data_IF_881748151777
#
_entry.id   IF_881748151777
#
_cell.length_a   1.000
_cell.length_b   1.000
_cell.length_c   1.000
_cell.angle_alpha   90.00
_cell.angle_beta   90.00
_cell.angle_gamma   90.00
#
_symmetry.space_group_name_H-M   'P 1'
#
loop_
_entity.id
_entity.type
_entity.pdbx_description
1 polymer ?
#
# COMPACT_ATOMS: atom_id res chain seq x y z
N UNK A 1 -25.43 3.61 -11.48
CA UNK A 1 -25.40 4.39 -9.90
C UNK A 1 -23.65 3.38 -9.32
N UNK A 2 -23.29 3.98 -9.18
CA UNK A 2 -22.06 3.72 -8.37
C UNK A 2 -21.84 2.42 -6.90
N UNK A 3 -21.49 1.45 -6.97
CA UNK A 3 -21.77 0.35 -5.83
C UNK A 3 -21.59 1.02 -4.41
N UNK A 4 -20.36 1.86 -4.16
CA UNK A 4 -20.13 2.82 -3.01
C UNK A 4 -21.56 3.80 -2.32
N UNK A 5 -22.46 3.96 -3.58
CA UNK A 5 -23.24 5.32 -3.09
C UNK A 5 -24.00 4.59 -1.79
N UNK A 6 -24.68 5.33 -1.04
CA UNK A 6 -25.10 4.91 0.57
C UNK A 6 -24.61 3.47 1.37
N UNK A 7 -23.04 2.99 1.06
CA UNK A 7 -22.39 1.74 1.56
C UNK A 7 -21.86 2.42 3.28
N UNK A 8 -22.09 1.73 4.17
CA UNK A 8 -21.21 1.86 5.34
C UNK A 8 -19.70 1.55 4.75
N UNK A 9 -19.14 2.26 5.33
CA UNK A 9 -17.68 1.44 4.62
C UNK A 9 -16.69 1.83 5.60
N UNK A 10 -15.97 0.70 6.26
CA UNK A 10 -14.79 1.12 7.61
C UNK A 10 -13.89 1.22 6.40
N UNK A 11 -12.63 2.04 6.95
CA UNK A 11 -11.46 1.97 6.44
C UNK A 11 -10.37 1.78 7.55
N UNK A 12 -9.90 0.81 7.89
CA UNK A 12 -8.79 0.81 9.18
C UNK A 12 -7.74 1.31 7.75
N UNK A 13 -6.67 2.15 8.78
CA UNK A 13 -5.58 2.61 8.38
C UNK A 13 -5.82 3.91 7.48
N UNK A 14 -7.07 4.23 7.46
CA UNK A 14 -7.78 5.61 7.11
C UNK A 14 -6.60 6.66 6.96
N UNK A 15 -6.09 6.74 7.96
CA UNK A 15 -5.27 7.93 7.95
C UNK A 15 -3.55 7.79 7.20
N UNK A 16 -3.36 6.60 6.74
CA UNK A 16 -2.39 6.65 6.40
C UNK A 16 -2.28 6.44 4.81
N UNK A 17 -0.80 6.23 3.83
CA UNK A 17 -0.80 6.58 2.95
C UNK A 17 -1.67 6.39 1.66
N UNK A 18 -2.23 5.24 1.30
CA UNK A 18 -2.84 4.46 0.57
C UNK A 18 -4.60 4.99 0.93
N UNK A 19 -4.60 4.53 2.49
CA UNK A 19 -6.02 4.60 2.84
C UNK A 19 -6.35 6.51 3.31
N UNK A 20 -6.10 7.41 3.53
CA UNK A 20 -6.32 8.50 3.11
C UNK A 20 -7.09 8.58 1.73
N UNK A 21 -6.14 8.12 0.69
CA UNK A 21 -6.94 8.61 -0.77
C UNK A 21 -8.08 7.87 -0.86
N UNK A 22 -7.86 6.63 -0.51
CA UNK A 22 -9.11 5.25 -0.71
C UNK A 22 -10.43 6.23 0.08
N UNK A 23 -10.09 6.61 1.52
CA UNK A 23 -11.06 7.64 1.76
C UNK A 23 -11.96 8.77 1.12
N UNK A 24 -11.04 9.22 0.50
CA UNK A 24 -11.44 10.27 -0.17
C UNK A 24 -12.25 9.88 -1.15
N UNK A 25 -12.04 9.00 -2.63
CA UNK A 25 -12.45 8.48 -3.01
C UNK A 25 -13.39 7.97 -2.72
N UNK A 26 -13.97 7.25 -1.73
CA UNK A 26 -15.02 6.49 -0.89
C UNK A 26 -15.88 7.58 -0.75
N UNK A 27 -15.68 9.15 0.06
CA UNK A 27 -16.56 9.81 0.36
C UNK A 27 -17.31 10.35 -1.03
N UNK A 28 -16.55 10.72 -2.33
CA UNK A 28 -16.71 11.57 -3.29
C UNK A 28 -17.70 10.26 -4.43
N UNK A 29 -17.70 9.18 -4.08
CA UNK A 29 -18.29 8.11 -4.61
C UNK A 29 -20.04 7.72 -3.63
N UNK A 30 -20.10 8.93 -2.84
CA UNK A 30 -21.23 8.77 -1.95
C UNK A 30 -21.49 8.00 -0.78
N UNK A 31 -19.89 6.91 -0.53
CA UNK A 31 -20.03 6.41 0.91
C UNK A 31 -20.42 7.17 2.50
N UNK A 32 -20.61 6.09 3.35
CA UNK A 32 -20.43 7.04 4.60
C UNK A 32 -18.92 5.93 5.02
N UNK A 33 -17.96 6.47 5.65
CA UNK A 33 -16.63 6.28 5.96
C UNK A 33 -16.66 6.34 7.19
N UNK A 34 -16.39 5.27 8.31
CA UNK A 34 -15.69 5.47 9.19
C UNK A 34 -14.26 4.93 9.34
N UNK A 35 -13.44 5.91 9.45
CA UNK A 35 -11.78 5.72 9.15
C UNK A 35 -11.14 5.48 11.09
N UNK A 36 -10.60 4.20 11.22
CA UNK A 36 -10.04 3.40 11.87
C UNK A 36 -9.08 3.50 11.99
N UNK A 37 -8.08 4.01 13.03
CA UNK A 37 -6.56 4.50 13.44
C UNK A 37 -5.85 4.35 14.61
N UNK A 38 -4.63 4.22 14.76
CA UNK A 38 -4.54 4.20 15.51
C UNK A 38 -3.90 5.71 16.13
N UNK A 39 -3.51 6.80 15.36
CA UNK A 39 -3.02 8.10 15.19
C UNK A 39 -4.06 8.85 15.98
N UNK A 40 -3.75 10.19 16.56
CA UNK A 40 -4.91 11.24 17.03
C UNK A 40 -5.69 11.69 15.60
N UNK A 41 -6.56 12.18 15.90
CA UNK A 41 -7.23 12.81 14.70
C UNK A 41 -6.43 14.24 14.38
N UNK A 42 -5.96 14.60 15.02
CA UNK A 42 -4.86 16.15 15.07
C UNK A 42 -3.72 15.98 14.09
N UNK A 43 -3.37 14.30 14.30
CA UNK A 43 -1.82 14.31 13.43
C UNK A 43 -2.21 14.40 12.44
N UNK A 44 -1.17 15.52 11.58
CA UNK A 44 -0.83 16.42 10.51
C UNK A 44 -0.88 15.52 8.98
N UNK A 45 -0.51 14.62 9.50
CA UNK A 45 -0.53 13.58 8.39
C UNK A 45 -2.36 13.39 7.41
N UNK A 46 -2.35 13.67 6.63
CA UNK A 46 -2.47 13.42 4.92
C UNK A 46 -4.45 13.41 4.38
N UNK A 47 -4.65 13.36 5.65
CA UNK A 47 -6.20 13.49 4.87
C UNK A 47 -6.85 15.21 5.27
N UNK A 48 -6.90 15.58 4.47
CA UNK A 48 -8.06 16.90 4.65
C UNK A 48 -8.93 16.81 5.24
N UNK A 49 -8.85 18.12 6.40
CA UNK A 49 -9.60 18.30 7.41
C UNK A 49 -11.35 18.49 6.96
N UNK A 50 -11.25 18.99 5.48
CA UNK A 50 -12.81 19.00 5.15
C UNK A 50 -13.21 17.42 4.94
N UNK A 51 -12.39 16.76 4.72
CA UNK A 51 -12.62 15.10 4.38
C UNK A 51 -12.92 14.55 5.78
N UNK A 52 -12.31 14.77 6.63
CA UNK A 52 -12.29 14.11 7.98
C UNK A 52 -13.73 14.59 9.03
N UNK A 53 -14.13 15.52 8.39
CA UNK A 53 -15.82 16.09 8.87
C UNK A 53 -16.74 15.65 8.29
N UNK A 54 -16.20 14.94 7.12
CA UNK A 54 -17.22 14.22 6.58
C UNK A 54 -17.50 12.56 6.79
N UNK A 55 -16.33 12.10 7.53
CA UNK A 55 -16.11 10.79 8.02
C UNK A 55 -16.31 10.53 9.79
N UNK A 56 -16.95 9.30 9.94
CA UNK A 56 -16.77 9.43 11.49
C UNK A 56 -14.88 8.62 11.53
N UNK A 57 -14.86 9.22 12.75
CA UNK A 57 -13.26 9.06 12.73
C UNK A 57 -13.31 8.09 14.39
N UNK A 58 -12.53 7.22 14.32
CA UNK A 58 -12.69 6.25 15.66
C UNK A 58 -10.84 6.07 16.01
N UNK A 59 -10.50 6.12 17.01
CA UNK A 59 -9.09 5.76 17.53
C UNK A 59 -9.56 4.32 18.01
N UNK A 60 -8.51 3.06 17.23
CA UNK A 60 -8.59 2.13 18.02
C UNK A 60 -7.10 1.59 17.93
N UNK A 61 -6.57 0.44 18.82
CA UNK A 61 -5.53 -0.29 18.56
C UNK A 61 -5.88 -1.90 18.08
N UNK A 62 -5.67 -2.06 16.64
CA UNK A 62 -6.25 -3.43 16.53
C UNK A 62 -5.65 -4.75 17.22
N UNK A 63 -4.62 -4.73 17.61
CA UNK A 63 -3.71 -5.58 18.21
C UNK A 63 -4.35 -5.73 19.62
N UNK A 64 -5.32 -4.90 20.15
CA UNK A 64 -6.07 -5.02 21.51
C UNK A 64 -7.70 -5.57 21.42
N UNK A 65 -7.52 -6.49 22.31
CA UNK A 65 -8.45 -8.10 22.20
C UNK A 65 -9.89 -7.22 22.52
N UNK A 66 -10.15 -5.93 23.51
CA UNK A 66 -11.23 -5.20 23.76
C UNK A 66 -11.36 -4.33 22.58
N UNK A 67 -10.79 -3.75 22.06
CA UNK A 67 -11.17 -2.81 20.84
C UNK A 67 -11.69 -3.01 19.61
N UNK A 68 -11.23 -3.95 18.78
CA UNK A 68 -11.52 -4.62 17.85
C UNK A 68 -12.57 -5.02 17.34
N UNK A 69 -13.64 -5.65 18.51
CA UNK A 69 -14.87 -6.29 18.02
C UNK A 69 -15.93 -5.04 18.52
N UNK A 70 -15.91 -3.88 18.36
CA UNK A 70 -16.69 -3.36 17.90
C UNK A 70 -16.87 -2.11 16.64
N UNK A 71 -14.97 -2.10 16.41
CA UNK A 71 -15.11 -1.42 15.12
C UNK A 71 -15.90 -1.92 13.50
N UNK A 72 -16.57 -2.50 13.57
CA UNK A 72 -17.33 -3.01 11.84
C UNK A 72 -18.24 -3.13 12.42
N UNK A 73 -19.21 -2.32 13.42
CA UNK A 73 -20.73 -2.69 13.46
C UNK A 73 -21.36 -1.84 12.83
N UNK A 74 -22.43 -2.58 12.10
CA UNK A 74 -22.84 -1.72 11.19
C UNK A 74 -22.45 -1.27 9.72
N UNK A 75 -21.48 -1.92 9.47
CA UNK A 75 -20.94 -1.70 8.30
C UNK A 75 -21.49 -2.63 7.27
N UNK A 76 -21.46 -2.52 6.06
CA UNK A 76 -21.43 -3.18 5.07
C UNK A 76 -20.73 -3.45 3.96
N UNK A 77 -19.35 -2.65 4.16
CA UNK A 77 -18.13 -3.31 3.71
C UNK A 77 -16.87 -2.69 4.76
N UNK A 78 -15.80 -3.64 5.13
CA UNK A 78 -14.27 -3.32 5.37
C UNK A 78 -13.52 -2.95 4.70
N UNK A 79 -12.87 -1.71 4.45
CA UNK A 79 -10.93 -2.34 3.49
C UNK A 79 -10.23 -2.26 4.68
N UNK A 80 -9.64 -3.16 4.82
CA UNK A 80 -8.81 -3.64 5.52
C UNK A 80 -7.41 -3.17 5.24
N UNK A 81 -6.86 -1.93 5.65
CA UNK A 81 -5.33 -1.35 5.01
C UNK A 81 -4.31 -0.90 6.42
N UNK A 82 -5.10 -1.44 7.66
CA UNK A 82 -4.19 -1.33 8.69
C UNK A 82 -2.90 -2.50 8.79
N UNK A 83 -1.60 -2.15 9.08
CA UNK A 83 -0.66 -2.56 9.13
C UNK A 83 0.22 -2.24 9.75
N UNK A 84 1.11 -2.99 10.52
CA UNK A 84 2.96 -2.21 11.27
C UNK A 84 3.85 -2.22 9.80
N UNK A 85 3.84 -1.04 9.25
CA UNK A 85 5.28 -0.74 8.34
C UNK A 85 6.36 -0.42 8.92
N UNK A 86 7.53 -0.65 8.93
CA UNK A 86 8.69 0.15 9.14
C UNK A 86 9.83 -0.36 7.81
N UNK A 87 10.61 0.63 7.92
CA UNK A 87 11.82 0.50 6.73
C UNK A 87 12.51 -0.82 6.52
N UNK A 88 12.85 -1.36 5.63
CA UNK A 88 13.68 -2.34 5.12
C UNK A 88 15.02 -2.84 6.70
N UNK A 89 15.45 -1.62 6.86
CA UNK A 89 16.53 -1.80 8.15
C UNK A 89 15.75 -2.04 9.74
N UNK A 90 14.29 -1.78 9.96
CA UNK A 90 14.00 -2.15 10.73
C UNK A 90 13.93 -3.76 10.85
N UNK A 91 12.71 -3.97 9.72
CA UNK A 91 11.92 -5.45 9.40
C UNK A 91 13.28 -6.35 10.10
N UNK A 92 14.24 -6.52 8.94
CA UNK A 92 15.47 -7.08 8.70
C UNK A 92 15.60 -7.48 10.68
N UNK A 93 16.01 -6.96 10.99
CA UNK A 93 16.59 -6.72 12.79
C UNK A 93 14.92 -7.56 13.97
N UNK A 94 13.78 -7.16 12.68
CA UNK A 94 12.65 -7.20 14.23
C UNK A 94 11.44 -8.47 13.67
N UNK A 95 11.85 -9.21 12.78
CA UNK A 95 10.69 -10.10 12.30
C UNK A 95 10.15 -10.88 13.43
N UNK A 96 10.02 -11.01 14.67
CA UNK A 96 9.08 -11.63 15.58
C UNK A 96 8.28 -10.46 15.44
N UNK A 97 8.64 -9.40 15.89
CA UNK A 97 7.72 -8.30 16.31
C UNK A 97 6.75 -7.93 15.36
N UNK A 98 7.37 -7.75 13.92
CA UNK A 98 6.49 -7.43 12.65
C UNK A 98 5.61 -8.75 12.33
N UNK A 99 6.05 -9.99 12.48
CA UNK A 99 4.62 -11.11 12.08
C UNK A 99 4.05 -10.49 13.10
N UNK A 100 4.15 -10.95 14.08
CA UNK A 100 3.00 -10.78 15.63
C UNK A 100 1.95 -9.61 15.44
N UNK A 101 2.75 -8.13 15.57
CA UNK A 101 1.67 -7.15 14.99
C UNK A 101 0.89 -7.28 14.20
N UNK A 102 1.53 -7.69 13.05
CA UNK A 102 0.41 -7.93 11.79
C UNK A 102 -0.31 -9.65 11.46
N UNK A 103 -0.12 -10.02 12.09
CA UNK A 103 -0.73 -11.27 12.43
C UNK A 103 -1.82 -10.54 13.23
N UNK A 104 -1.89 -10.46 14.28
CA UNK A 104 -3.25 -10.23 15.12
C UNK A 104 -4.00 -9.27 14.59
N UNK A 105 -3.53 -8.11 13.97
CA UNK A 105 -4.10 -7.19 13.35
C UNK A 105 -5.49 -7.67 12.62
N UNK A 106 -4.75 -8.49 11.31
CA UNK A 106 -5.17 -9.25 10.24
C UNK A 106 -6.37 -10.02 10.79
N UNK A 107 -5.87 -11.27 11.47
CA UNK A 107 -6.52 -11.96 12.79
C UNK A 107 -7.71 -11.69 13.09
N UNK A 108 -7.84 -10.44 13.96
CA UNK A 108 -8.70 -9.53 14.68
C UNK A 108 -9.99 -9.26 13.72
N UNK A 109 -9.11 -8.29 12.85
CA UNK A 109 -10.21 -7.45 11.60
C UNK A 109 -11.16 -8.35 10.71
N UNK A 110 -10.93 -9.73 10.53
CA UNK A 110 -11.27 -10.41 9.71
C UNK A 110 -12.47 -11.72 10.44
N UNK A 111 -12.20 -11.47 11.68
CA UNK A 111 -13.49 -11.99 12.86
C UNK A 111 -14.20 -10.90 13.18
N UNK A 112 -13.49 -9.52 13.39
CA UNK A 112 -14.56 -8.63 13.72
C UNK A 112 -15.66 -8.36 12.39
N UNK A 113 -15.31 -8.53 11.14
CA UNK A 113 -15.73 -8.27 9.79
C UNK A 113 -16.74 -9.67 10.38
N UNK A 114 -16.74 -10.61 10.61
CA UNK A 114 -17.31 -12.00 10.43
C UNK A 114 -18.44 -11.87 11.59
N UNK A 115 -18.19 -11.42 12.37
CA UNK A 115 -18.96 -11.28 13.49
C UNK A 115 -20.04 -10.20 13.64
N UNK A 116 -19.81 -9.25 12.62
CA UNK A 116 -20.62 -7.99 12.29
C UNK A 116 -21.46 -8.07 11.25
N UNK A 117 -21.32 -8.98 10.66
CA UNK A 117 -22.39 -10.13 9.13
C UNK A 117 -22.09 -8.84 8.48
N UNK A 118 -20.42 -8.16 7.97
CA UNK A 118 -19.69 -7.47 7.07
C UNK A 118 -20.11 -8.28 5.64
N UNK A 119 -20.59 -7.76 4.79
CA UNK A 119 -21.18 -8.00 3.02
C UNK A 119 -19.95 -8.15 2.34
N UNK A 120 -19.23 -7.21 2.33
CA UNK A 120 -17.61 -7.53 2.00
C UNK A 120 -16.69 -7.45 2.83
N UNK A 121 -15.25 -8.28 1.94
CA UNK A 121 -14.13 -7.61 2.97
C UNK A 121 -12.90 -7.53 2.25
N UNK A 122 -11.96 -6.05 1.97
CA UNK A 122 -11.12 -6.40 1.39
C UNK A 122 -9.50 -6.50 2.40
N UNK A 123 -8.92 -7.69 2.17
CA UNK A 123 -7.76 -8.33 2.35
C UNK A 123 -6.24 -7.49 1.59
N UNK A 124 -5.52 -6.67 2.73
CA UNK A 124 -4.82 -6.02 1.75
C UNK A 124 -3.74 -6.50 2.02
N UNK A 125 -3.01 -7.72 1.34
CA UNK A 125 -1.64 -8.25 1.30
C UNK A 125 -0.43 -7.70 0.81
N UNK A 126 0.52 -8.33 0.12
CA UNK A 126 1.61 -7.34 -0.05
C UNK A 126 2.71 -8.24 -1.58
N UNK A 127 3.43 -7.45 -2.75
CA UNK A 127 4.52 -8.01 -2.88
C UNK A 127 5.52 -8.72 -2.28
N UNK A 128 5.39 -8.34 -0.69
CA UNK A 128 6.80 -8.98 0.11
C UNK A 128 5.83 -10.75 1.05
N UNK A 129 4.73 -11.16 -0.10
CA UNK A 129 4.53 -12.79 -0.15
C UNK A 129 5.22 -13.25 -0.78
N UNK A 130 5.66 -12.98 -1.73
CA UNK A 130 6.43 -13.87 -3.03
C UNK A 130 7.78 -13.85 -2.44
N UNK A 131 8.47 -14.93 -3.05
CA UNK A 131 10.05 -15.39 -2.65
C UNK A 131 10.72 -14.50 -3.99
N UNK A 132 12.45 -14.92 -3.36
CA UNK A 132 13.12 -14.21 -4.10
C UNK A 132 13.26 -14.45 -5.68
N UNK A 133 13.45 -15.68 -5.68
CA UNK A 133 13.25 -16.51 -6.94
C UNK A 133 12.54 -16.47 -8.10
N UNK A 134 11.20 -15.68 -7.77
CA UNK A 134 10.04 -15.82 -8.21
C UNK A 134 9.79 -15.43 -9.86
N UNK A 135 8.94 -15.97 -10.98
CA UNK A 135 8.86 -15.68 -12.39
C UNK A 135 8.64 -13.69 -12.14
N UNK A 136 9.44 -13.68 -13.32
CA UNK A 136 8.93 -11.74 -13.71
C UNK A 136 8.74 -11.95 -14.71
N UNK A 137 7.40 -11.02 -15.57
CA UNK A 137 6.40 -10.87 -14.06
C UNK A 137 5.91 -11.37 -13.72
N UNK A 138 6.08 -11.54 -12.56
CA UNK A 138 5.37 -12.51 -10.93
C UNK A 138 3.55 -12.69 -11.47
N UNK A 139 3.13 -13.97 -11.28
CA UNK A 139 1.94 -14.12 -11.05
C UNK A 139 1.69 -14.30 -9.72
N UNK A 140 0.10 -14.46 -9.96
CA UNK A 140 -0.65 -14.76 -8.44
C UNK A 140 0.27 -16.15 -7.42
N UNK A 141 -0.26 -17.07 -8.37
CA UNK A 141 0.31 -18.31 -7.86
C UNK A 141 1.83 -18.57 -7.26
N UNK A 142 2.61 -17.71 -7.78
CA UNK A 142 4.07 -17.89 -6.85
C UNK A 142 3.95 -17.18 -5.75
N UNK A 143 2.98 -16.73 -5.46
CA UNK A 143 3.21 -16.23 -3.97
C UNK A 143 3.06 -17.01 -2.76
N UNK A 144 3.05 -18.34 -2.73
CA UNK A 144 3.52 -19.74 -1.87
C UNK A 144 4.68 -20.23 -2.03
N UNK A 145 4.86 -20.03 -3.38
CA UNK A 145 6.38 -21.50 -4.06
C UNK A 145 7.54 -21.57 -3.07
N UNK A 146 7.34 -20.56 -2.20
CA UNK A 146 8.98 -20.41 -1.10
C UNK A 146 8.48 -19.60 -0.91
N UNK A 147 9.71 -19.22 0.18
CA UNK A 147 10.00 -18.74 1.62
C UNK A 147 9.81 -16.93 1.15
N UNK A 148 8.90 -16.22 1.87
CA UNK A 148 8.83 -14.40 1.57
C UNK A 148 10.18 -14.22 1.83
N UNK A 149 10.16 -12.69 1.00
CA UNK A 149 11.79 -12.58 0.89
C UNK A 149 11.98 -12.01 2.41
N UNK A 150 13.32 -12.27 2.74
CA UNK A 150 14.30 -12.22 3.39
C UNK A 150 14.02 -10.73 4.60
N UNK A 151 14.31 -9.83 3.57
CA UNK A 151 14.39 -8.74 4.23
C UNK A 151 12.72 -8.01 4.92
N UNK A 152 11.94 -8.66 4.54
CA UNK A 152 10.47 -8.44 5.44
C UNK A 152 9.74 -10.17 5.28
N UNK A 153 11.09 -11.05 5.93
CA UNK A 153 10.11 -12.21 6.63
C UNK A 153 9.07 -12.05 7.36
N UNK A 154 9.17 -11.76 8.72
CA UNK A 154 7.94 -12.14 9.50
C UNK A 154 6.53 -10.92 8.88
N UNK A 155 6.99 -9.77 8.18
CA UNK A 155 5.63 -8.95 7.13
C UNK A 155 5.19 -9.96 6.35
N UNK A 156 6.13 -10.94 5.75
CA UNK A 156 5.51 -11.25 4.19
C UNK A 156 4.55 -12.76 4.97
N UNK A 157 5.06 -13.19 5.87
CA UNK A 157 4.85 -14.51 6.51
C UNK A 157 3.39 -14.29 6.96
N UNK A 158 3.27 -12.69 7.85
CA UNK A 158 1.80 -12.47 8.48
C UNK A 158 0.96 -11.80 7.55
N UNK A 159 1.34 -11.70 6.01
CA UNK A 159 0.44 -11.41 5.41
C UNK A 159 0.07 -13.08 4.25
N UNK A 160 0.88 -13.72 4.26
CA UNK A 160 0.07 -15.15 4.20
C UNK A 160 -0.59 -15.50 4.86
N UNK A 161 -0.50 -15.25 6.00
CA UNK A 161 -1.69 -16.11 6.79
C UNK A 161 -2.45 -14.84 7.17
N UNK A 162 -2.47 -14.02 6.88
CA UNK A 162 -3.88 -12.70 6.42
C UNK A 162 -4.59 -13.90 4.78
N UNK A 163 -4.18 -13.95 3.78
CA UNK A 163 -4.58 -14.88 2.71
C UNK A 163 -4.97 -16.23 2.71
N UNK A 164 -4.62 -17.22 4.08
CA UNK A 164 -4.87 -18.15 4.64
C UNK A 164 -6.42 -18.00 5.24
N UNK A 165 -6.45 -17.14 6.05
CA UNK A 165 -7.30 -16.87 6.58
C UNK A 165 -8.55 -16.34 6.00
N UNK A 166 -8.52 -15.98 4.70
CA UNK A 166 -9.62 -15.22 4.40
C UNK A 166 -9.98 -16.29 3.19
N UNK A 167 -8.85 -17.16 2.82
CA UNK A 167 -9.66 -18.56 2.22
C UNK A 167 -10.53 -19.27 2.95
N UNK A 168 -9.72 -20.14 4.55
CA UNK A 168 -10.70 -20.33 5.18
C UNK A 168 -12.12 -19.96 5.25
N UNK A 169 -12.05 -18.24 6.12
CA UNK A 169 -13.16 -17.89 6.11
C UNK A 169 -14.59 -17.50 4.77
N UNK A 170 -13.86 -17.72 3.78
CA UNK A 170 -14.88 -17.79 2.31
C UNK A 170 -15.27 -18.94 2.50
N UNK A 171 -14.19 -20.12 2.63
CA UNK A 171 -15.21 -21.90 2.46
C UNK A 171 -15.93 -21.96 3.73
N UNK A 172 -15.73 -21.77 4.57
CA UNK A 172 -16.85 -21.76 5.78
C UNK A 172 -17.62 -21.39 6.34
N UNK A 173 -17.48 -19.95 5.96
CA UNK A 173 -18.61 -18.97 6.48
C UNK A 173 -19.32 -18.48 5.57
N UNK A 174 -19.07 -18.21 3.62
CA UNK A 174 -19.41 -17.69 2.43
C UNK A 174 -19.14 -16.20 2.87
N UNK A 175 -17.70 -15.94 3.58
CA UNK A 175 -17.57 -14.37 3.47
C UNK A 175 -17.27 -14.11 1.97
N UNK A 176 -17.48 -12.86 1.19
CA UNK A 176 -16.87 -12.21 0.51
C UNK A 176 -15.93 -11.33 0.52
N UNK A 177 -14.85 -12.18 0.34
CA UNK A 177 -13.25 -11.42 0.72
C UNK A 177 -12.59 -10.93 -0.78
N UNK A 178 -12.00 -9.84 -1.23
CA UNK A 178 -11.22 -9.49 -2.07
C UNK A 178 -9.73 -9.41 -1.16
N UNK A 179 -8.89 -9.96 -1.48
CA UNK A 179 -7.60 -10.10 -1.82
C UNK A 179 -6.39 -9.24 -2.71
N UNK A 180 -5.67 -8.61 -2.44
CA UNK A 180 -4.97 -7.62 -3.44
C UNK A 180 -3.70 -7.55 -2.54
N UNK A 181 -2.60 -7.70 -3.76
CA UNK A 181 -1.46 -7.76 -3.52
C UNK A 181 -0.63 -6.63 -4.34
N UNK A 182 -0.47 -5.47 -3.02
CA UNK A 182 0.00 -3.75 -3.90
C UNK A 182 1.83 -3.96 -4.48
N UNK A 183 1.62 -3.38 -5.34
CA UNK A 183 3.10 -2.98 -6.04
C UNK A 183 3.39 -1.73 -5.75
N UNK A 184 4.63 -1.58 -4.99
CA UNK A 184 5.73 0.06 -5.17
C UNK A 184 4.48 1.19 -5.53
N UNK A 185 3.88 1.20 -3.80
CA UNK A 185 2.53 2.50 -4.30
C UNK A 185 3.68 3.52 -3.87
N UNK A 186 3.95 4.84 -4.77
CA UNK A 186 3.44 5.97 -4.78
C UNK A 186 2.76 6.89 -4.95
N UNK A 187 2.96 8.50 -4.69
CA UNK A 187 1.82 9.75 -4.38
C UNK A 187 2.02 10.52 -3.73
N UNK A 188 1.62 11.52 -3.79
CA UNK A 188 1.30 12.34 -2.83
C UNK A 188 0.95 11.81 -1.53
N UNK A 189 0.79 12.50 -0.04
CA UNK A 189 0.94 11.70 1.24
C UNK A 189 1.25 10.74 1.48
N UNK A 190 2.52 9.96 0.64
CA UNK A 190 3.15 8.91 1.06
C UNK A 190 4.33 9.36 1.88
N UNK A 191 5.15 8.07 2.55
CA UNK A 191 6.26 8.25 3.56
C UNK A 191 7.34 9.20 3.46
N UNK A 192 7.46 10.51 3.50
CA UNK A 192 8.93 11.26 3.63
C UNK A 192 9.66 11.17 4.66
N UNK A 193 10.44 10.04 4.87
CA UNK A 193 11.31 10.11 6.23
C UNK A 193 12.36 9.81 5.88
N UNK A 194 13.86 10.26 6.18
CA UNK A 194 14.74 10.36 5.66
C UNK A 194 15.48 8.52 5.94
N UNK A 195 15.60 8.14 6.76
CA UNK A 195 15.70 6.47 7.44
C UNK A 195 14.97 5.35 7.32
N UNK A 196 13.75 5.64 6.28
CA UNK A 196 12.38 4.85 6.70
C UNK A 196 11.83 5.15 5.29
N UNK A 197 12.04 5.79 4.18
CA UNK A 197 10.91 6.12 3.34
C UNK A 197 11.37 5.29 1.99
N UNK A 198 10.65 4.63 1.41
CA UNK A 198 10.35 3.70 -0.04
C UNK A 198 11.30 4.55 -0.98
N UNK A 199 11.45 4.20 -2.14
CA UNK A 199 12.40 4.48 -3.15
C UNK A 199 12.35 5.61 -3.32
N UNK A 200 11.12 5.82 -4.20
CA UNK A 200 10.37 7.10 -4.23
C UNK A 200 11.05 8.31 -3.89
N UNK A 201 9.96 8.19 -2.79
CA UNK A 201 9.95 9.32 -1.38
C UNK A 201 11.53 9.91 -0.95
N UNK A 202 12.61 8.67 -0.49
CA UNK A 202 14.05 8.72 -0.73
C UNK A 202 14.55 9.71 -1.55
N UNK A 203 14.51 8.76 -2.70
CA UNK A 203 14.94 10.05 -4.17
C UNK A 203 14.67 11.31 -4.24
N UNK A 204 13.26 11.51 -4.49
CA UNK A 204 12.68 13.07 -3.63
C UNK A 204 13.39 14.11 -3.22
N UNK A 205 13.34 13.67 -1.67
CA UNK A 205 14.35 14.29 -0.69
C UNK A 205 15.74 14.34 -1.29
N UNK A 206 16.38 13.29 -1.37
CA UNK A 206 17.78 13.35 -2.14
C UNK A 206 18.08 14.41 -3.05
N UNK A 207 17.19 14.00 -4.02
CA UNK A 207 17.09 15.26 -5.26
C UNK A 207 16.84 16.41 -4.67
N UNK A 208 15.99 17.16 -4.28
CA UNK A 208 15.86 18.27 -3.93
C UNK A 208 16.94 18.89 -2.96
N UNK A 209 17.25 17.81 -1.90
CA UNK A 209 18.14 18.52 -0.85
C UNK A 209 19.59 18.70 -1.49
N UNK A 210 20.05 17.78 -2.79
CA UNK A 210 21.30 18.20 -3.01
C UNK A 210 21.27 19.46 -3.51
N UNK A 211 22.87 19.88 -4.12
CA UNK A 211 23.24 21.14 -4.72
C UNK A 211 23.71 20.94 -5.80
N UNK A 212 24.71 20.04 -6.01
CA UNK A 212 25.66 19.85 -7.31
C UNK A 212 25.45 18.03 -7.32
N UNK A 213 26.21 17.57 -6.42
CA UNK A 213 26.38 16.32 -6.26
C UNK A 213 25.07 15.00 -6.00
N UNK A 214 24.70 14.31 -6.37
CA UNK A 214 23.58 13.19 -5.99
C UNK A 214 24.25 12.10 -6.13
N UNK A 215 24.50 11.48 -4.89
CA UNK A 215 24.96 10.01 -4.52
C UNK A 215 24.18 8.98 -4.56
N UNK A 216 24.04 8.14 -5.30
CA UNK A 216 23.43 6.52 -5.34
C UNK A 216 23.63 5.47 -5.41
N UNK A 217 23.18 5.20 -4.01
CA UNK A 217 23.39 3.75 -3.98
C UNK A 217 23.17 2.53 -5.37
N UNK A 218 24.34 1.40 -5.13
CA UNK A 218 24.85 0.58 -6.10
C UNK A 218 24.76 1.00 -7.49
N UNK A 219 24.37 0.44 -8.80
CA UNK A 219 24.71 0.73 -9.70
C UNK A 219 23.13 0.99 -10.96
N UNK A 220 22.10 1.09 -10.19
CA UNK A 220 21.28 1.85 -10.69
C UNK A 220 20.46 0.80 -11.89
N UNK A 221 21.09 -0.48 -12.17
CA UNK A 221 20.57 -0.96 -13.42
C UNK A 221 19.60 -1.78 -12.92
N UNK A 222 19.02 -1.98 -11.55
CA UNK A 222 18.00 -3.26 -11.25
C UNK A 222 16.67 -2.06 -11.57
N UNK A 223 15.46 -3.23 -12.10
CA UNK A 223 14.43 -2.67 -12.26
C UNK A 223 13.21 -2.62 -10.98
N UNK A 224 12.17 -1.64 -11.52
CA UNK A 224 10.68 -1.42 -10.56
C UNK A 224 9.66 -1.30 -11.20
N UNK A 225 8.36 -1.68 -11.14
CA UNK A 225 7.07 -0.96 -11.35
C UNK A 225 6.99 0.12 -10.21
N UNK A 226 6.09 0.98 -10.51
CA UNK A 226 6.09 1.61 -9.95
C UNK A 226 4.27 2.15 -9.36
N UNK A 227 3.08 1.91 -8.74
CA UNK A 227 2.20 2.12 -9.13
C UNK A 227 1.88 3.74 -8.54
N UNK A 228 0.86 3.80 -9.56
CA UNK A 228 0.25 5.25 -9.07
C UNK A 228 -1.14 5.15 -7.72
N UNK A 229 -1.08 5.97 -6.71
CA UNK A 229 -1.83 5.52 -5.80
C UNK A 229 -3.15 5.73 -5.91
N UNK A 230 -4.05 6.56 -7.13
CA UNK A 230 -4.88 6.55 -7.68
C UNK A 230 -5.36 5.09 -8.50
N UNK A 231 -4.20 5.00 -8.82
CA UNK A 231 -4.42 3.06 -10.07
C UNK A 231 -4.65 2.05 -8.44
N UNK A 232 -3.96 2.45 -7.89
CA UNK A 232 -3.99 1.67 -6.33
C UNK A 232 -5.63 1.59 -5.83
N UNK A 233 -6.22 2.67 -5.56
CA UNK A 233 -7.45 2.74 -4.80
C UNK A 233 -7.95 2.01 -5.74
N UNK A 234 -8.86 2.38 -7.45
CA UNK A 234 -9.24 1.75 -8.38
C UNK A 234 -9.19 0.00 -8.36
N UNK A 235 -7.88 -0.30 -8.13
CA UNK A 235 -7.93 -1.70 -8.35
C UNK A 235 -8.34 -2.21 -7.30
N UNK A 236 -8.51 -1.68 -5.55
CA UNK A 236 -9.07 -2.25 -4.52
C UNK A 236 -9.94 -1.98 -4.70
N UNK A 237 -10.60 -0.89 -5.27
CA UNK A 237 -12.29 -0.81 -5.07
C UNK A 237 -12.70 -1.68 -6.26
N UNK A 238 -12.55 -2.13 -7.09
CA UNK A 238 -12.82 -3.20 -8.13
C UNK A 238 -12.87 -4.26 -7.66
N UNK A 239 -11.49 -4.74 -7.05
CA UNK A 239 -11.47 -6.13 -6.15
C UNK A 239 -12.61 -6.10 -5.40
N UNK A 240 -12.89 -5.45 -4.88
CA UNK A 240 -13.90 -5.65 -3.51
C UNK A 240 -15.82 -5.89 -4.29
N UNK A 241 -15.74 -4.78 -4.97
CA UNK A 241 -16.90 -4.94 -6.46
C UNK A 241 -17.11 -6.03 -7.24
N UNK A 242 -15.88 -6.92 -7.89
CA UNK A 242 -16.23 -7.97 -8.90
C UNK A 242 -15.79 -8.81 -8.24
N UNK A 243 -14.53 -9.29 -7.36
CA UNK A 243 -14.36 -10.20 -7.62
C UNK A 243 -13.73 -10.48 -5.68
N UNK A 244 -14.73 -10.92 -4.85
CA UNK A 244 -14.78 -10.95 -3.47
C UNK A 244 -14.67 -12.68 -3.33
N UNK A 245 -13.49 -13.46 -3.96
CA UNK A 245 -13.86 -14.88 -3.90
C UNK A 245 -12.70 -15.26 -2.98
N UNK A 246 -11.83 -14.22 -2.32
CA UNK A 246 -10.62 -15.00 -1.04
C UNK A 246 -9.13 -15.41 -2.29
N UNK A 247 -9.68 -15.03 -3.73
CA UNK A 247 -8.19 -15.39 -4.94
C UNK A 247 -7.83 -13.86 -5.17
N UNK A 248 -6.07 -14.16 -4.78
CA UNK A 248 -5.55 -12.89 -4.86
C UNK A 248 -5.23 -12.18 -6.16
N UNK A 249 -5.13 -11.30 -6.49
CA UNK A 249 -5.14 -10.55 -7.20
C UNK A 249 -3.55 -9.28 -7.27
N UNK A 250 -2.90 -9.20 -8.36
CA UNK A 250 -2.07 -8.35 -8.18
C UNK A 250 -2.44 -6.59 -8.35
N UNK A 251 -2.31 -6.02 -7.95
CA UNK A 251 -2.54 -4.28 -8.11
C UNK A 251 -1.21 -3.94 -8.64
N UNK A 252 -0.70 -3.22 -9.62
CA UNK A 252 0.28 -2.73 -9.89
C UNK A 252 0.38 -2.26 -11.61
N UNK A 253 1.57 -1.85 -11.98
CA UNK A 253 1.87 -1.43 -13.64
C UNK A 253 2.43 -2.80 -14.03
N UNK A 254 2.36 -3.08 -15.33
CA UNK A 254 3.62 -3.41 -16.15
C UNK A 254 4.41 -2.18 -16.21
N UNK A 255 4.72 -1.25 -16.51
CA UNK A 255 5.75 -0.24 -16.66
C UNK A 255 6.92 -0.39 -15.88
N UNK A 256 7.99 -0.78 -16.44
CA UNK A 256 9.08 -0.86 -15.48
C UNK A 256 10.18 0.05 -15.68
N UNK A 257 11.04 0.35 -14.80
CA UNK A 257 11.85 1.57 -15.32
C UNK A 257 13.15 0.86 -14.31
N UNK A 258 14.56 1.21 -14.59
CA UNK A 258 15.71 1.07 -14.06
C UNK A 258 15.57 1.79 -12.99
N UNK A 259 16.31 1.94 -11.84
CA UNK A 259 16.51 2.75 -11.19
C UNK A 259 17.03 4.47 -10.90
N UNK A 260 18.17 3.72 -11.81
CA UNK A 260 19.11 4.80 -12.67
C UNK A 260 18.09 6.46 -13.56
N UNK A 261 17.00 5.53 -14.41
CA UNK A 261 16.55 6.02 -15.32
C UNK A 261 15.50 7.13 -14.94
N UNK A 262 14.78 6.56 -13.09
CA UNK A 262 14.23 6.84 -12.62
C UNK A 262 14.84 8.25 -11.79
N UNK A 263 15.80 7.98 -11.29
CA UNK A 263 16.33 9.25 -10.59
C UNK A 263 16.94 10.18 -11.63
N UNK A 264 17.61 10.01 -13.01
CA UNK A 264 16.98 11.20 -13.84
C UNK A 264 15.78 11.79 -14.10
N UNK A 265 14.89 10.91 -14.18
CA UNK A 265 13.57 11.33 -13.99
C UNK A 265 12.98 12.39 -13.22
N UNK A 266 13.19 12.11 -11.77
CA UNK A 266 13.07 12.68 -10.93
C UNK A 266 13.95 13.69 -11.00
N UNK A 267 15.51 13.54 -11.07
CA UNK A 267 16.06 15.52 -11.31
C UNK A 267 15.72 16.02 -12.09
N UNK A 268 15.03 15.77 -13.89
CA UNK A 268 14.63 16.08 -14.53
C UNK A 268 13.11 17.19 -13.91
N UNK A 269 12.54 16.58 -13.13
CA UNK A 269 11.05 17.10 -13.00
C UNK A 269 11.14 17.91 -12.35
N UNK A 270 12.29 17.75 -11.03
CA UNK A 270 12.54 18.91 -10.10
C UNK A 270 13.21 20.55 -10.85
N UNK A 271 13.57 20.17 -11.86
CA UNK A 271 13.98 21.25 -12.32
C UNK A 271 15.89 21.86 -11.97
N UNK A 272 16.03 20.56 -11.55
CA UNK A 272 17.68 20.96 -11.02
C UNK A 272 18.68 20.23 -12.24
N UNK A 273 19.74 20.78 -11.50
CA UNK A 273 21.09 19.82 -12.49
C UNK A 273 21.88 19.93 -11.66
N UNK A 274 22.37 18.57 -11.35
CA UNK A 274 23.03 17.78 -10.61
C UNK A 274 24.04 16.06 -11.02
N UNK A 275 25.22 16.36 -10.91
CA UNK A 275 25.74 15.05 -11.30
C UNK A 275 25.73 13.91 -10.55
N UNK A 276 25.10 12.78 -11.24
CA UNK A 276 24.61 11.81 -10.64
C UNK A 276 26.18 10.57 -10.43
N UNK A 277 26.40 10.33 -9.26
CA UNK A 277 27.21 9.52 -8.78
C UNK A 277 26.56 8.22 -8.42
N UNK A 278 27.37 6.78 -8.74
CA UNK A 278 26.91 5.28 -8.42
C UNK A 278 27.56 4.88 -7.07
N UNK A 279 27.41 4.78 -5.54
CA UNK A 279 28.24 4.19 -4.59
C UNK A 279 27.87 2.35 -5.14
N UNK A 280 28.76 2.02 -5.56
CA UNK A 280 28.69 0.43 -5.92
C UNK A 280 28.93 -0.26 -4.75
N UNK A 281 29.18 0.47 -3.61
CA UNK A 281 29.62 -0.22 -2.32
C UNK A 281 28.58 -0.90 -1.85
N UNK A 282 27.83 -0.04 -2.33
CA UNK A 282 26.37 -0.33 -1.20
C UNK A 282 25.53 -1.39 -1.59
N UNK A 283 24.81 -1.95 -0.83
CA UNK A 283 23.99 -3.03 -1.09
C UNK A 283 22.56 -2.75 -2.27
N UNK A 284 22.42 -3.47 -3.53
CA UNK A 284 21.18 -2.98 -3.98
C UNK A 284 20.37 -4.50 -3.84
N UNK A 285 18.86 -3.19 -4.04
CA UNK A 285 17.97 -4.82 -3.67
C UNK A 285 18.08 -6.15 -4.64
N UNK A 286 16.68 -6.53 -5.51
CA UNK A 286 16.41 -7.32 -6.24
C UNK A 286 16.77 -7.51 -7.17
N UNK A 287 17.16 -7.81 -8.19
CA UNK A 287 17.80 -7.45 -9.42
C UNK A 287 16.68 -6.95 -10.62
N UNK A 288 15.10 -7.66 -10.33
CA UNK A 288 14.00 -7.41 -11.09
C UNK A 288 12.73 -7.59 -10.48
N UNK A 289 11.93 -6.45 -10.47
CA UNK A 289 10.35 -6.92 -10.07
C UNK A 289 9.00 -6.00 -10.51
N UNK A 290 8.70 -6.89 -10.97
CA UNK A 290 7.54 -6.34 -12.10
C UNK A 290 6.01 -7.65 -11.68
N UNK A 291 4.74 -7.09 -11.48
CA UNK A 291 3.52 -7.84 -11.28
C UNK A 291 3.15 -8.43 -12.85
N UNK A 292 2.74 -9.84 -12.89
CA UNK A 292 1.72 -9.72 -13.59
C UNK A 292 0.40 -9.30 -13.52
N UNK A 293 -0.24 -8.27 -14.13
CA UNK A 293 -1.36 -7.93 -13.99
C UNK A 293 -2.56 -8.48 -15.11
N UNK A 294 -2.22 -9.66 -15.75
CA UNK A 294 -3.28 -9.79 -16.70
C UNK A 294 -4.41 -10.61 -15.86
N UNK A 295 -4.33 -11.18 -15.05
CA UNK A 295 -5.47 -11.40 -14.29
C UNK A 295 -6.33 -10.51 -13.58
N UNK A 296 -6.20 -9.28 -13.02
CA UNK A 296 -6.63 -8.57 -12.38
C UNK A 296 -7.74 -7.31 -13.57
N UNK A 297 -6.60 -7.53 -14.71
CA UNK A 297 -7.36 -6.92 -16.15
C UNK A 297 -7.90 -7.59 -16.91
N UNK A 298 -8.73 -8.91 -16.69
CA UNK A 298 -9.53 -9.98 -17.12
C UNK A 298 -10.81 -9.98 -16.26
N UNK A 299 -10.07 -10.42 -15.01
CA UNK A 299 -11.28 -10.69 -14.25
C UNK A 299 -12.03 -9.66 -13.65
N UNK A 300 -11.69 -8.08 -13.25
CA UNK A 300 -11.75 -6.64 -12.51
C UNK A 300 -11.90 -5.86 -13.99
N UNK A 301 -11.44 -5.59 -14.89
CA UNK A 301 -11.39 -4.91 -15.98
C UNK A 301 -10.51 -3.79 -15.34
N UNK A 302 -8.99 -3.79 -14.32
CA UNK A 302 -8.38 -3.03 -13.67
C UNK A 302 -7.61 -2.79 -14.97
N UNK A 303 -7.22 -1.32 -15.08
CA UNK A 303 -6.15 -0.85 -16.00
C UNK A 303 -5.16 0.16 -14.89
N UNK A 304 -4.16 0.26 -14.98
CA UNK A 304 -3.62 1.54 -14.08
C UNK A 304 -3.25 2.71 -15.67
N UNK A 305 -3.66 3.96 -15.38
CA UNK A 305 -3.89 5.27 -15.71
C UNK A 305 -2.81 6.28 -16.17
N UNK A 306 -2.00 6.48 -15.10
CA UNK A 306 -1.79 6.97 -14.48
C UNK A 306 -0.01 6.79 -15.02
N UNK A 307 0.45 7.75 -15.84
CA UNK A 307 2.02 7.22 -16.08
C UNK A 307 2.82 7.76 -14.76
N UNK A 308 4.04 7.11 -15.00
CA UNK A 308 5.07 7.64 -13.98
C UNK A 308 5.52 8.88 -13.91
N UNK A 309 5.76 9.47 -14.69
CA UNK A 309 6.33 10.34 -15.26
C UNK A 309 5.51 11.99 -14.86
N UNK A 310 4.09 11.77 -14.84
CA UNK A 310 2.62 12.23 -14.28
C UNK A 310 2.67 12.26 -13.11
N UNK A 311 2.65 10.83 -11.97
CA UNK A 311 2.74 11.04 -11.20
C UNK A 311 4.17 11.47 -10.18
N UNK A 312 5.24 11.27 -10.38
CA UNK A 312 6.22 12.14 -10.35
C UNK A 312 5.86 13.17 -10.48
N UNK A 313 5.66 13.84 -11.00
CA UNK A 313 5.48 14.89 -11.04
C UNK A 313 4.14 15.75 -10.05
N UNK A 314 3.25 15.61 -9.61
CA UNK A 314 2.36 15.33 -8.60
C UNK A 314 2.65 15.21 -7.55
N UNK A 315 3.74 14.30 -7.02
CA UNK A 315 4.47 13.76 -6.23
C UNK A 315 5.32 14.43 -5.36
N UNK A 316 6.08 15.18 -6.13
CA UNK A 316 7.50 16.05 -6.06
C UNK A 316 6.70 17.55 -5.49
N UNK A 317 5.73 18.05 -6.68
CA UNK A 317 4.82 19.39 -6.31
C UNK A 317 3.79 19.11 -5.04
N UNK A 318 3.30 18.12 -4.36
CA UNK A 318 2.71 17.75 -3.33
C UNK A 318 4.10 18.48 -1.98
N UNK A 319 4.72 17.64 -2.50
CA UNK A 319 6.11 17.35 -1.45
C UNK A 319 6.82 18.55 -1.24
N UNK A 320 6.95 19.65 -2.37
CA UNK A 320 7.47 20.77 -1.98
C UNK A 320 6.42 21.60 -1.56
N UNK A 321 5.38 21.53 -1.62
CA UNK A 321 3.91 21.98 -0.79
C UNK A 321 3.85 22.09 0.75
N UNK A 322 4.33 20.81 0.92
CA UNK A 322 4.01 19.61 2.48
C UNK A 322 5.20 20.89 3.11
N UNK A 323 6.71 20.68 2.56
CA UNK A 323 8.02 21.40 3.23
C UNK A 323 7.73 22.55 3.86
N UNK A 324 7.10 23.67 2.65
CA UNK A 324 6.50 24.45 2.77
C UNK A 324 6.00 25.40 3.60
N UNK A 325 5.21 24.52 4.02
CA UNK A 325 3.58 24.60 5.12
C UNK A 325 4.35 23.77 6.54
N UNK A 326 5.21 23.07 6.45
CA UNK A 326 6.43 22.81 7.89
C UNK A 326 7.17 23.60 8.14
N UNK A 327 7.95 24.21 7.56
CA UNK A 327 8.81 25.53 7.81
C UNK A 327 7.89 26.51 8.15
#
# INVERSE_FOLDING_TARGET
MSFWRNKKVVVTGGRGFIGSHLVDRLLNEGATVRIVDLGSRSHPRKVAPELLARAEYRKADLCDTQSWNKVCRGADVVMHLAAKIRGVGYNVKHHGEMFFSNALINLHMLEAARLAGVDRFLSVSTVGVYPKDCAVPTPEEDGFKGEPEASGYGYGWAKRLAEVQSRCYAQEYGMKIAIVRPYNVYGPRMHFNPETAPVISAQIMKVLAAQDVLTVWGNGEQTRSFTYVSDEVDGMMLAVEKHPVADPLNIGTSEEIKIKDLIEMIVRISGKRLRIEYDVTKPSGAARRCPDISKPMRLIGYKPKVRLAEGLRETINWYKTYIASAS
#
